data_IF_651095567018
#
_entry.id   IF_651095567018
#
_cell.length_a   1.000
_cell.length_b   1.000
_cell.length_c   1.000
_cell.angle_alpha   90.00
_cell.angle_beta   90.00
_cell.angle_gamma   90.00
#
_symmetry.space_group_name_H-M   'P 1'
#
loop_
_entity.id
_entity.type
_entity.pdbx_description
1 polymer ?
#
# COMPACT_ATOMS: atom_id res chain seq x y z
N UNK A 1 8.75 -31.15 13.19
CA UNK A 1 9.00 -30.32 14.30
C UNK A 1 8.53 -30.56 15.69
N UNK A 2 7.06 -31.53 15.61
CA UNK A 2 6.51 -32.03 16.83
C UNK A 2 7.17 -33.29 17.40
N UNK A 3 7.44 -34.23 16.12
CA UNK A 3 8.49 -35.40 17.05
C UNK A 3 9.81 -34.79 17.20
N UNK A 4 10.67 -34.11 16.80
CA UNK A 4 11.76 -33.88 17.33
C UNK A 4 12.08 -33.17 18.54
N UNK A 5 10.87 -31.94 19.02
CA UNK A 5 10.20 -31.77 19.88
C UNK A 5 10.11 -32.74 21.36
N UNK A 6 9.19 -33.50 20.98
CA UNK A 6 8.54 -34.50 21.91
C UNK A 6 8.43 -35.87 21.68
N UNK A 7 9.36 -37.10 21.08
CA UNK A 7 8.94 -38.10 20.25
C UNK A 7 8.20 -38.57 21.70
N UNK A 8 8.45 -39.11 22.94
CA UNK A 8 7.38 -39.65 23.91
C UNK A 8 6.43 -39.11 24.49
N UNK A 9 6.10 -37.87 23.72
CA UNK A 9 4.25 -37.21 23.88
C UNK A 9 3.42 -38.16 23.31
N UNK A 10 3.78 -38.73 22.22
CA UNK A 10 2.68 -39.29 20.98
C UNK A 10 2.07 -40.07 21.80
N UNK A 11 3.44 -41.05 22.51
CA UNK A 11 2.76 -42.66 22.98
C UNK A 11 2.16 -42.48 24.05
N UNK A 12 2.16 -41.27 24.97
CA UNK A 12 1.69 -41.14 26.54
C UNK A 12 0.40 -40.51 25.95
N UNK A 13 -0.01 -39.46 25.04
CA UNK A 13 -0.90 -38.90 24.69
C UNK A 13 -2.00 -40.07 23.45
N UNK A 14 -1.95 -41.65 23.83
CA UNK A 14 -2.46 -42.49 22.86
C UNK A 14 -2.34 -42.48 21.51
N UNK A 15 -1.53 -41.57 20.98
CA UNK A 15 -1.00 -41.90 19.37
C UNK A 15 -0.40 -42.69 18.66
N UNK A 16 -0.89 -43.34 17.97
CA UNK A 16 0.53 -44.30 17.24
C UNK A 16 1.31 -43.93 16.45
N UNK A 17 1.36 -42.54 16.08
CA UNK A 17 2.89 -42.04 15.10
C UNK A 17 2.13 -40.46 15.29
N UNK A 18 3.66 -39.33 15.19
CA UNK A 18 3.43 -38.25 14.66
C UNK A 18 2.09 -38.01 13.39
N UNK A 19 2.03 -38.74 12.65
CA UNK A 19 0.99 -38.81 11.84
C UNK A 19 -0.06 -39.29 11.86
N UNK A 20 -0.45 -39.93 12.55
CA UNK A 20 -1.72 -40.45 13.29
C UNK A 20 -1.94 -39.30 14.00
N UNK A 21 -1.31 -38.55 15.06
CA UNK A 21 -1.50 -36.85 16.15
C UNK A 21 -1.90 -35.71 14.89
N UNK A 22 -1.07 -35.44 13.68
CA UNK A 22 -1.38 -34.61 12.68
C UNK A 22 -3.14 -35.05 12.34
N UNK A 23 -2.99 -35.88 11.77
CA UNK A 23 -4.28 -36.34 11.01
C UNK A 23 -5.45 -35.98 12.23
N UNK A 24 -5.49 -36.50 13.45
CA UNK A 24 -6.83 -36.41 14.53
C UNK A 24 -6.77 -35.25 14.94
N UNK A 25 -5.63 -34.27 14.57
CA UNK A 25 -5.62 -32.93 15.55
C UNK A 25 -5.57 -31.73 14.64
N UNK A 26 -5.40 -32.05 13.15
CA UNK A 26 -4.76 -30.72 12.30
C UNK A 26 -6.12 -29.84 12.33
N UNK A 27 -7.45 -29.77 12.47
CA UNK A 27 -8.29 -29.29 12.29
C UNK A 27 -9.17 -28.98 12.97
N UNK A 28 -8.62 -29.27 14.12
CA UNK A 28 -9.05 -29.52 15.74
C UNK A 28 -8.55 -28.24 16.95
N UNK A 29 -7.10 -29.38 17.20
CA UNK A 29 -6.79 -29.42 18.46
C UNK A 29 -5.80 -27.96 17.58
N UNK A 30 -5.53 -27.97 16.73
CA UNK A 30 -4.07 -26.95 16.23
C UNK A 30 -4.62 -25.57 15.83
N UNK A 31 -6.35 -25.29 15.90
CA UNK A 31 -6.70 -23.83 15.85
C UNK A 31 -7.20 -23.31 14.44
N UNK A 32 -7.33 -24.74 13.73
CA UNK A 32 -7.21 -24.33 11.81
C UNK A 32 -8.88 -24.92 11.92
N UNK A 33 -9.51 -24.09 11.69
CA UNK A 33 -10.82 -24.33 11.35
C UNK A 33 -10.77 -25.21 10.55
N UNK A 34 -12.23 -26.37 10.62
CA UNK A 34 -12.37 -26.99 9.34
C UNK A 34 -12.75 -26.77 7.89
N UNK A 35 -13.03 -25.60 7.47
CA UNK A 35 -13.50 -24.63 6.58
C UNK A 35 -12.11 -24.62 5.73
N UNK A 36 -11.05 -24.40 6.65
CA UNK A 36 -9.89 -24.08 5.57
C UNK A 36 -8.99 -25.68 5.62
N UNK A 37 -9.80 -26.75 5.24
CA UNK A 37 -9.73 -27.83 5.10
C UNK A 37 -9.73 -27.66 3.03
N UNK A 38 -8.43 -27.39 2.25
CA UNK A 38 -8.19 -27.25 1.18
C UNK A 38 -8.26 -28.68 0.36
N UNK A 39 -8.33 -29.80 0.92
CA UNK A 39 -8.43 -31.21 0.33
C UNK A 39 -9.97 -31.85 0.38
N UNK A 40 -9.91 -32.54 -0.35
CA UNK A 40 -11.35 -33.38 -0.45
C UNK A 40 -11.78 -34.41 0.62
N UNK A 41 -10.43 -34.52 1.55
CA UNK A 41 -10.95 -35.47 2.33
C UNK A 41 -10.83 -34.85 3.61
N UNK A 42 -11.53 -35.58 4.88
CA UNK A 42 -11.31 -34.84 5.99
C UNK A 42 -9.94 -35.06 6.42
N UNK A 43 -9.91 -34.03 7.97
CA UNK A 43 -8.11 -34.25 8.13
C UNK A 43 -8.35 -35.22 8.42
N UNK A 44 -8.79 -36.23 9.29
CA UNK A 44 -8.41 -37.16 9.94
C UNK A 44 -7.92 -38.66 8.37
N UNK A 45 -8.18 -38.30 7.40
CA UNK A 45 -7.79 -39.17 6.42
C UNK A 45 -7.03 -38.70 5.70
N UNK A 46 -6.23 -37.44 5.40
CA UNK A 46 -5.41 -37.15 4.91
C UNK A 46 -3.74 -37.54 4.72
N UNK A 47 -3.11 -38.01 5.95
CA UNK A 47 -1.96 -38.64 5.83
C UNK A 47 -2.13 -40.09 6.53
N UNK A 48 -1.37 -40.79 5.50
CA UNK A 48 -1.36 -42.44 5.78
C UNK A 48 -0.62 -42.43 7.05
N UNK A 49 -0.72 -42.49 8.48
CA UNK A 49 -0.16 -42.83 9.59
C UNK A 49 0.81 -43.96 9.78
N UNK A 50 1.36 -44.61 8.41
CA UNK A 50 2.45 -45.62 8.75
C UNK A 50 3.63 -45.13 8.01
N UNK A 51 3.47 -43.89 6.89
CA UNK A 51 3.98 -43.37 5.71
C UNK A 51 4.29 -41.97 5.91
N UNK A 52 3.83 -41.29 7.06
CA UNK A 52 3.33 -39.92 7.20
C UNK A 52 3.43 -39.07 5.70
N UNK A 53 2.56 -39.65 4.80
CA UNK A 53 2.43 -39.35 3.51
C UNK A 53 1.14 -39.01 3.22
N UNK A 54 0.93 -38.10 2.14
CA UNK A 54 -0.29 -37.70 1.56
C UNK A 54 -1.14 -39.04 1.19
N UNK A 55 -2.22 -39.93 1.53
CA UNK A 55 -2.99 -40.82 1.26
C UNK A 55 -3.16 -40.93 -0.77
N UNK A 56 -3.13 -41.88 -0.97
CA UNK A 56 -3.09 -42.01 -2.50
C UNK A 56 -4.89 -41.75 -2.48
N UNK A 57 -4.68 -40.73 -3.53
CA UNK A 57 -6.70 -40.30 -4.52
C UNK A 57 -6.69 -39.17 -3.39
N UNK A 58 -6.18 -38.05 -2.67
CA UNK A 58 -6.12 -37.41 -1.80
C UNK A 58 -5.89 -35.94 -3.04
N UNK A 59 -6.33 -35.18 -3.51
CA UNK A 59 -6.60 -34.14 -4.06
C UNK A 59 -7.22 -32.77 -3.49
N UNK A 60 -6.37 -31.56 -4.18
CA UNK A 60 -7.09 -30.25 -4.12
C UNK A 60 -8.48 -29.68 -4.54
N UNK A 61 -9.39 -29.54 -3.31
CA UNK A 61 -10.51 -28.63 -4.04
C UNK A 61 -10.16 -27.01 -4.70
N UNK A 62 -8.81 -26.31 -4.17
CA UNK A 62 -8.44 -25.19 -4.69
C UNK A 62 -6.87 -25.36 -4.52
N UNK A 63 -6.60 -24.48 -5.57
CA UNK A 63 -4.88 -23.85 -4.89
C UNK A 63 -5.40 -22.86 -4.37
N UNK A 64 -4.15 -22.16 -3.07
CA UNK A 64 -4.18 -21.45 -2.22
C UNK A 64 -4.01 -19.98 -3.17
N UNK A 65 -4.60 -18.73 -3.22
CA UNK A 65 -3.97 -17.89 -3.50
C UNK A 65 -2.59 -17.29 -2.89
N UNK A 66 -1.44 -16.99 -3.98
CA UNK A 66 -0.40 -16.17 -3.50
C UNK A 66 -0.84 -14.85 -3.08
N UNK A 67 -1.37 -14.06 -1.97
CA UNK A 67 -1.42 -13.11 -1.54
C UNK A 67 -0.62 -11.45 -2.30
N UNK A 68 0.78 -12.18 -2.67
CA UNK A 68 1.70 -11.31 -3.15
C UNK A 68 0.95 -10.86 -4.43
N UNK A 69 0.07 -11.77 -5.26
CA UNK A 69 -0.45 -11.40 -6.46
C UNK A 69 -1.30 -10.16 -6.40
N UNK A 70 -2.06 -10.64 -4.97
CA UNK A 70 -3.12 -9.33 -4.78
C UNK A 70 -2.78 -8.54 -4.12
N UNK A 71 -1.66 -7.97 -3.60
CA UNK A 71 -1.05 -7.01 -2.63
C UNK A 71 0.14 -6.02 -3.10
N UNK A 72 0.16 -6.52 -4.58
CA UNK A 72 1.19 -5.98 -5.34
C UNK A 72 1.24 -5.47 -6.75
N UNK A 73 1.26 -4.47 -7.54
CA UNK A 73 1.09 -4.23 -8.67
C UNK A 73 2.33 -3.57 -9.07
N UNK A 74 2.79 -3.62 -10.49
CA UNK A 74 3.68 -2.73 -11.30
C UNK A 74 3.52 -1.65 -10.94
N UNK A 75 4.88 -0.68 -10.89
CA UNK A 75 4.70 0.72 -10.15
C UNK A 75 4.91 1.50 -11.47
N UNK A 76 4.11 2.38 -12.08
CA UNK A 76 4.74 3.19 -12.95
C UNK A 76 4.91 4.57 -12.71
N UNK A 77 5.90 4.99 -12.75
CA UNK A 77 6.23 6.82 -12.71
C UNK A 77 6.55 7.34 -13.73
N UNK A 78 6.03 8.22 -13.89
CA UNK A 78 5.76 9.12 -14.74
C UNK A 78 6.09 10.78 -14.83
N UNK A 79 6.98 12.05 -15.56
CA UNK A 79 7.19 13.18 -15.24
C UNK A 79 7.31 13.69 -15.92
N UNK A 80 6.66 14.85 -16.10
CA UNK A 80 6.63 15.80 -17.33
C UNK A 80 6.98 17.39 -17.29
N UNK A 81 7.96 18.20 -17.61
CA UNK A 81 8.58 19.05 -16.93
C UNK A 81 8.82 20.46 -18.54
N UNK A 82 8.19 20.98 -18.50
CA UNK A 82 8.19 22.44 -19.61
C UNK A 82 8.62 23.81 -19.15
N UNK A 83 9.14 24.45 -19.20
CA UNK A 83 9.27 25.52 -18.93
C UNK A 83 9.63 26.42 -20.44
N UNK A 84 9.78 27.74 -19.98
CA UNK A 84 9.94 28.95 -20.73
C UNK A 84 10.36 30.09 -20.38
N UNK A 85 11.65 30.55 -21.14
CA UNK A 85 12.09 31.59 -20.24
C UNK A 85 12.62 32.55 -21.26
N UNK A 86 12.60 34.00 -20.64
CA UNK A 86 13.02 34.80 -21.93
C UNK A 86 13.13 36.28 -21.01
N UNK A 87 13.18 37.42 -21.90
CA UNK A 87 13.57 38.47 -21.66
C UNK A 87 14.06 39.54 -23.05
N UNK A 88 13.63 41.23 -22.38
CA UNK A 88 14.61 41.99 -23.18
C UNK A 88 14.68 42.78 -22.51
N UNK A 89 15.91 43.49 -22.35
CA UNK A 89 16.71 44.36 -21.96
C UNK A 89 16.52 44.95 -20.89
N UNK A 90 14.90 44.91 -20.11
CA UNK A 90 14.54 45.62 -18.69
C UNK A 90 13.86 44.38 -18.46
N UNK A 91 13.16 43.85 -18.98
CA UNK A 91 12.06 42.40 -18.83
C UNK A 91 12.65 40.74 -18.59
N UNK A 92 12.75 40.38 -17.66
CA UNK A 92 13.29 38.62 -17.70
C UNK A 92 11.78 37.75 -17.46
N UNK A 93 11.85 37.08 -17.84
CA UNK A 93 10.61 35.71 -17.32
C UNK A 93 11.31 34.81 -17.52
N UNK A 94 10.87 33.85 -16.40
CA UNK A 94 10.24 32.50 -15.97
C UNK A 94 8.99 32.02 -16.36
N UNK A 95 8.46 30.72 -16.70
CA UNK A 95 7.64 29.97 -16.35
C UNK A 95 7.36 28.79 -16.67
N UNK A 96 7.62 27.49 -15.52
CA UNK A 96 7.54 26.56 -15.96
C UNK A 96 6.06 25.69 -15.30
N UNK A 97 5.56 24.62 -15.81
CA UNK A 97 4.48 23.81 -15.66
C UNK A 97 5.24 22.18 -15.61
N UNK A 98 4.81 21.70 -14.52
CA UNK A 98 5.52 20.51 -14.41
C UNK A 98 4.37 19.46 -13.99
N UNK A 99 4.55 17.76 -14.11
CA UNK A 99 3.38 17.00 -13.78
C UNK A 99 4.16 15.52 -13.60
N UNK A 100 4.00 14.91 -12.16
CA UNK A 100 4.32 13.90 -11.57
C UNK A 100 3.22 13.30 -11.17
N UNK A 101 3.23 11.68 -11.96
CA UNK A 101 2.27 10.46 -11.28
C UNK A 101 3.49 9.37 -11.30
N UNK A 102 3.17 8.80 -9.80
CA UNK A 102 4.04 7.74 -9.65
C UNK A 102 2.64 6.76 -9.12
N UNK A 103 2.71 5.78 -9.54
CA UNK A 103 1.60 4.49 -9.06
C UNK A 103 2.69 4.01 -7.99
N UNK A 104 2.37 3.74 -6.80
CA UNK A 104 2.57 2.97 -5.91
C UNK A 104 2.37 1.41 -6.06
N UNK A 105 4.16 0.85 -5.63
CA UNK A 105 3.67 -0.68 -5.46
C UNK A 105 2.63 -1.92 -5.13
N UNK A 106 2.31 -0.77 -3.83
CA UNK A 106 1.70 -1.61 -2.81
C UNK A 106 -0.14 -1.47 -3.87
N UNK A 107 -1.20 -2.05 -3.88
CA UNK A 107 -2.17 -1.54 -4.23
C UNK A 107 -2.48 -0.05 -3.53
N UNK A 108 -3.24 0.53 -4.18
CA UNK A 108 -4.61 1.75 -3.76
C UNK A 108 -3.14 2.69 -3.07
N UNK A 109 -2.18 2.78 -3.59
CA UNK A 109 -1.14 3.64 -3.16
C UNK A 109 -0.68 4.48 -4.35
N UNK A 110 -0.41 5.99 -4.23
CA UNK A 110 0.16 6.59 -5.26
C UNK A 110 0.05 8.24 -4.81
N UNK A 111 1.21 8.93 -5.49
CA UNK A 111 1.49 10.10 -5.80
C UNK A 111 0.79 10.81 -6.76
N UNK A 112 0.67 11.95 -7.26
CA UNK A 112 0.32 13.14 -8.03
C UNK A 112 0.44 14.19 -7.60
N UNK A 113 1.41 14.95 -8.66
CA UNK A 113 1.90 16.64 -8.47
C UNK A 113 1.16 17.46 -9.46
N UNK A 114 0.89 18.49 -9.54
CA UNK A 114 0.74 19.67 -10.57
C UNK A 114 2.17 20.42 -9.83
N UNK A 115 2.69 21.57 -10.66
CA UNK A 115 3.46 22.24 -10.27
C UNK A 115 3.47 23.65 -11.41
N UNK A 116 3.65 24.85 -10.59
CA UNK A 116 3.34 25.99 -11.74
C UNK A 116 4.41 26.89 -11.23
N UNK A 117 5.10 27.88 -11.65
CA UNK A 117 6.45 28.81 -11.49
C UNK A 117 6.31 29.49 -12.20
N UNK A 118 6.46 30.72 -12.00
CA UNK A 118 6.27 32.15 -12.23
C UNK A 118 7.31 32.72 -11.67
N UNK A 119 8.72 33.79 -12.43
CA UNK A 119 9.53 34.45 -11.83
C UNK A 119 9.14 35.68 -13.08
N UNK A 120 9.38 36.90 -11.92
CA UNK A 120 9.48 38.35 -13.17
C UNK A 120 10.59 38.86 -13.12
N UNK A 121 11.30 39.41 -13.59
CA UNK A 121 12.46 40.84 -12.93
C UNK A 121 12.34 41.86 -13.75
N UNK A 122 12.02 42.89 -13.08
CA UNK A 122 11.84 44.06 -14.21
C UNK A 122 12.61 45.31 -13.47
N UNK A 123 13.17 46.01 -14.18
CA UNK A 123 14.56 46.88 -13.92
C UNK A 123 14.05 48.28 -15.02
N UNK A 124 13.01 48.91 -14.41
CA UNK A 124 12.26 50.49 -15.44
C UNK A 124 13.84 51.22 -15.53
N UNK A 125 14.27 51.24 -14.81
CA UNK A 125 15.36 52.30 -14.36
C UNK A 125 16.86 51.57 -13.96
N UNK A 126 18.01 52.22 -14.08
CA UNK A 126 19.29 51.45 -13.81
C UNK A 126 19.30 51.61 -12.49
N UNK A 127 18.56 52.50 -11.39
CA UNK A 127 18.56 52.36 -10.22
C UNK A 127 17.58 51.78 -9.58
N UNK A 128 16.73 50.72 -10.13
CA UNK A 128 15.61 50.30 -9.98
C UNK A 128 15.39 49.11 -10.36
N UNK A 129 15.01 48.23 -9.43
CA UNK A 129 14.93 47.00 -9.34
C UNK A 129 14.19 45.86 -8.94
N UNK A 130 12.95 45.27 -9.59
CA UNK A 130 11.78 44.43 -8.90
C UNK A 130 12.31 43.27 -9.32
N UNK A 131 11.67 41.92 -8.52
CA UNK A 131 11.39 40.88 -8.73
C UNK A 131 10.37 40.18 -8.15
N UNK A 132 9.09 39.09 -8.91
CA UNK A 132 8.22 38.27 -8.62
C UNK A 132 7.99 36.95 -8.75
N UNK A 133 8.21 36.22 -7.61
CA UNK A 133 8.34 34.61 -8.19
C UNK A 133 7.24 34.44 -7.32
N UNK A 134 6.52 33.53 -8.33
CA UNK A 134 5.28 32.66 -7.71
C UNK A 134 5.64 31.21 -8.03
N UNK A 135 5.13 30.33 -7.30
CA UNK A 135 4.94 28.58 -7.15
C UNK A 135 3.52 28.53 -6.66
N UNK A 136 3.31 27.56 -7.79
CA UNK A 136 1.90 26.67 -7.18
C UNK A 136 2.24 25.11 -7.19
N UNK A 137 1.90 24.42 -6.29
CA UNK A 137 2.11 23.23 -6.16
C UNK A 137 0.24 22.15 -5.79
N UNK A 138 0.20 21.40 -6.47
CA UNK A 138 -1.29 20.81 -5.70
C UNK A 138 -0.51 19.08 -6.01
N UNK A 139 -0.73 18.57 -4.81
CA UNK A 139 -0.60 17.01 -5.47
C UNK A 139 -1.79 16.05 -4.36
N UNK A 140 -1.86 14.94 -4.60
CA UNK A 140 -2.91 13.99 -4.51
C UNK A 140 -1.82 12.78 -4.12
N UNK A 141 -2.16 12.72 -2.38
CA UNK A 141 -1.35 11.16 -2.31
C UNK A 141 -2.66 10.40 -2.12
N UNK A 142 -2.31 8.66 -2.59
CA UNK A 142 -3.18 7.97 -2.38
C UNK A 142 -2.76 7.07 -0.90
N UNK A 143 -3.19 6.75 0.19
CA UNK A 143 -2.62 6.32 1.16
C UNK A 143 -3.88 5.24 1.35
N UNK A 144 -3.43 3.53 1.10
CA UNK A 144 -3.96 2.26 1.26
C UNK A 144 -4.42 2.20 2.65
N UNK A 145 -4.35 2.62 3.92
CA UNK A 145 -4.84 2.64 5.10
C UNK A 145 -3.29 1.78 5.87
N UNK A 146 -2.59 1.32 5.22
CA UNK A 146 -1.33 0.58 5.75
C UNK A 146 -0.65 1.02 7.08
N UNK A 147 -0.38 0.05 7.81
CA UNK A 147 0.58 0.13 9.45
C UNK A 147 1.55 -0.71 9.26
N UNK A 148 2.76 -0.33 10.13
CA UNK A 148 3.68 -1.20 9.91
C UNK A 148 3.47 -2.00 11.14
N UNK A 149 2.39 -2.52 11.35
CA UNK A 149 2.10 -3.51 12.46
C UNK A 149 1.91 -5.15 12.09
N UNK A 150 0.96 -6.33 12.42
CA UNK A 150 1.12 -7.41 11.94
C UNK A 150 -0.47 -7.45 11.06
N UNK A 151 -0.80 -6.29 10.91
CA UNK A 151 -2.44 -6.23 9.58
C UNK A 151 -1.73 -5.32 8.69
N UNK A 152 -0.49 -5.32 8.85
CA UNK A 152 -0.16 -4.88 6.96
C UNK A 152 0.12 -5.54 5.99
N UNK A 153 0.16 -5.03 4.83
CA UNK A 153 0.15 -6.03 3.37
C UNK A 153 1.02 -6.57 3.26
N UNK A 154 2.79 -5.98 4.15
CA UNK A 154 4.11 -6.86 3.96
C UNK A 154 3.89 -8.19 4.75
N UNK A 155 3.38 -7.35 6.43
CA UNK A 155 3.31 -8.48 7.28
C UNK A 155 2.37 -10.07 6.80
N UNK A 156 1.39 -9.67 6.03
CA UNK A 156 0.36 -10.86 5.66
C UNK A 156 1.07 -11.35 4.11
N UNK A 157 1.80 -10.92 3.68
CA UNK A 157 1.98 -11.48 2.42
C UNK A 157 3.46 -12.39 2.40
N UNK A 158 3.95 -12.23 4.04
CA UNK A 158 5.65 -12.89 3.88
C UNK A 158 4.82 -13.82 4.67
N UNK A 159 4.09 -13.53 6.22
CA UNK A 159 3.57 -14.47 7.17
C UNK A 159 2.39 -15.10 6.88
N UNK A 160 1.21 -14.67 6.43
CA UNK A 160 0.53 -15.91 6.14
C UNK A 160 0.40 -16.99 5.50
N UNK A 161 0.37 -18.24 6.47
CA UNK A 161 0.60 -19.51 5.51
C UNK A 161 -0.41 -19.73 4.69
N UNK A 162 0.30 -20.09 3.69
CA UNK A 162 -1.01 -20.98 2.67
C UNK A 162 -1.77 -21.35 2.29
N UNK A 163 -2.08 -21.84 3.63
CA UNK A 163 -3.15 -22.92 4.26
C UNK A 163 -4.72 -22.10 4.04
N UNK A 164 -4.42 -20.25 4.35
CA UNK A 164 -5.43 -19.64 4.64
C UNK A 164 -5.31 -18.57 3.07
N UNK A 165 -6.58 -19.09 2.60
CA UNK A 165 -7.27 -18.56 1.45
C UNK A 165 -7.37 -16.47 1.58
N UNK A 166 -7.25 -16.16 0.81
CA UNK A 166 -7.81 -14.81 0.54
C UNK A 166 -9.15 -14.31 0.57
N UNK A 167 -9.80 -15.51 0.29
CA UNK A 167 -11.11 -15.09 -0.66
C UNK A 167 -11.82 -16.08 0.36
N UNK A 168 -13.17 -16.03 0.99
CA UNK A 168 -14.05 -16.86 1.36
C UNK A 168 -14.66 -18.00 -0.07
N UNK A 169 -14.40 -19.29 0.63
CA UNK A 169 -14.89 -20.19 -0.23
C UNK A 169 -15.66 -21.19 0.53
N UNK A 170 -16.69 -22.03 -0.55
CA UNK A 170 -17.55 -22.76 0.07
C UNK A 170 -17.39 -23.99 -0.38
N UNK A 171 -18.30 -25.71 0.54
CA UNK A 171 -17.99 -26.82 0.38
C UNK A 171 -17.02 -27.00 -0.05
N UNK A 172 -17.52 -26.81 -1.66
CA UNK A 172 -16.83 -27.49 -2.75
C UNK A 172 -15.41 -26.65 -2.84
N UNK A 173 -14.85 -25.36 -2.43
CA UNK A 173 -14.07 -24.85 -2.82
C UNK A 173 -14.02 -23.63 -3.48
N UNK A 174 -14.77 -23.42 -3.97
CA UNK A 174 -15.33 -22.71 -4.68
C UNK A 174 -15.65 -20.73 -4.27
N UNK A 175 -14.96 -19.92 -4.56
CA UNK A 175 -14.80 -18.41 -4.27
C UNK A 175 -16.50 -18.05 -4.03
N UNK A 176 -16.83 -17.66 -2.82
CA UNK A 176 -17.98 -16.59 -2.67
C UNK A 176 -18.38 -15.64 -3.30
N UNK A 177 -19.25 -15.42 -4.64
CA UNK A 177 -19.22 -14.36 -4.78
C UNK A 177 -19.92 -12.52 -3.79
N UNK A 178 -19.41 -11.16 -3.98
CA UNK A 178 -19.88 -10.69 -2.86
C UNK A 178 -20.71 -9.71 -3.65
N UNK A 179 -22.44 -9.96 -3.34
CA UNK A 179 -23.23 -9.33 -3.68
C UNK A 179 -23.44 -8.05 -3.45
N UNK A 180 -22.53 -6.96 -3.06
CA UNK A 180 -22.29 -5.46 -2.51
C UNK A 180 -21.11 -4.55 -3.47
N UNK A 181 -19.83 -5.33 -3.28
CA UNK A 181 -18.58 -4.87 -4.17
C UNK A 181 -18.91 -5.24 -5.65
N UNK A 182 -19.04 -6.41 -5.89
CA UNK A 182 -18.68 -7.48 -7.01
C UNK A 182 -17.20 -8.16 -6.28
N UNK A 183 -17.07 -8.81 -7.29
CA UNK A 183 -15.78 -10.05 -7.42
C UNK A 183 -16.07 -11.05 -6.10
N UNK A 184 -15.04 -11.08 -5.33
CA UNK A 184 -15.50 -12.43 -3.98
C UNK A 184 -15.48 -11.76 -2.74
N UNK A 185 -16.01 -12.20 -2.09
CA UNK A 185 -16.01 -12.03 -0.69
C UNK A 185 -14.57 -12.54 0.24
N UNK A 186 -13.50 -11.23 0.73
CA UNK A 186 -12.61 -11.67 1.45
C UNK A 186 -13.25 -12.33 3.02
N UNK A 187 -11.78 -13.42 2.79
CA UNK A 187 -11.78 -13.83 4.59
C UNK A 187 -10.95 -13.07 4.84
N UNK A 188 -12.09 -12.43 6.53
CA UNK A 188 -11.01 -11.86 7.37
C UNK A 188 -10.46 -12.88 8.53
N UNK A 189 -10.77 -13.91 8.55
CA UNK A 189 -9.73 -14.88 9.19
C UNK A 189 -10.19 -15.81 10.38
N UNK A 190 -11.88 -15.40 10.56
CA UNK A 190 -12.53 -15.82 11.71
C UNK A 190 -12.62 -17.57 11.57
N UNK A 191 -11.61 -17.82 12.37
CA UNK A 191 -11.14 -19.68 13.06
C UNK A 191 -10.02 -19.66 12.08
N UNK A 192 -9.71 -18.55 11.82
CA UNK A 192 -7.93 -18.73 11.37
C UNK A 192 -6.79 -19.07 12.81
N UNK A 193 -6.43 -20.12 13.01
CA UNK A 193 -5.36 -20.00 14.01
C UNK A 193 -3.96 -19.19 14.15
N UNK A 194 -3.63 -18.51 12.72
CA UNK A 194 -2.62 -17.50 12.92
C UNK A 194 -3.16 -16.10 12.47
N UNK A 195 -2.17 -15.31 12.80
CA UNK A 195 -2.63 -13.65 12.61
C UNK A 195 -3.94 -13.21 12.86
N UNK A 196 -3.93 -11.75 12.94
CA UNK A 196 -4.74 -10.87 13.03
C UNK A 196 -5.64 -11.63 12.67
N UNK A 197 -7.38 -11.32 12.91
CA UNK A 197 -8.92 -11.76 12.65
C UNK A 197 -8.59 -10.03 11.79
N UNK A 198 -7.91 -10.10 10.24
CA UNK A 198 -8.24 -8.81 9.33
C UNK A 198 -7.80 -9.64 7.95
N UNK A 199 -8.25 -8.87 7.14
CA UNK A 199 -7.64 -9.16 6.05
C UNK A 199 -7.24 -7.92 5.15
N UNK A 200 -6.03 -7.50 5.25
CA UNK A 200 -5.31 -6.68 4.54
C UNK A 200 -5.22 -6.18 3.38
N UNK A 201 -5.27 -7.23 2.43
CA UNK A 201 -5.45 -7.08 0.95
C UNK A 201 -7.16 -6.02 0.98
N UNK A 202 -7.99 -6.72 1.59
CA UNK A 202 -9.37 -6.21 1.68
C UNK A 202 -9.50 -4.94 2.27
N UNK A 203 -9.06 -4.59 3.43
CA UNK A 203 -8.43 -3.60 3.86
C UNK A 203 -7.76 -2.07 3.11
N UNK A 204 -6.49 -2.67 2.32
CA UNK A 204 -6.05 -2.05 1.44
C UNK A 204 -6.97 -1.72 0.49
N UNK A 205 -7.69 -2.73 0.10
CA UNK A 205 -8.77 -2.56 -1.53
C UNK A 205 -10.30 -1.59 -1.19
N UNK A 206 -10.28 -1.64 0.34
CA UNK A 206 -11.73 -0.81 0.88
C UNK A 206 -11.40 0.60 1.15
N UNK A 207 -10.17 0.71 2.35
CA UNK A 207 -9.67 1.70 3.04
C UNK A 207 -9.39 3.22 1.94
N UNK A 208 -9.64 4.02 1.71
CA UNK A 208 -9.23 5.36 1.13
C UNK A 208 -8.77 6.26 1.79
N UNK A 209 -7.75 6.48 1.94
CA UNK A 209 -7.13 7.60 2.93
C UNK A 209 -6.23 8.52 1.80
N UNK A 210 -7.30 9.50 0.88
CA UNK A 210 -6.49 10.32 0.14
C UNK A 210 -6.55 11.81 0.70
N UNK A 211 -4.84 12.28 0.67
CA UNK A 211 -4.88 13.70 1.09
C UNK A 211 -4.46 14.35 0.16
N UNK A 212 -5.10 15.74 -0.47
CA UNK A 212 -4.94 16.84 -1.32
C UNK A 212 -4.27 18.02 -0.82
N UNK A 213 -3.36 18.59 -1.03
CA UNK A 213 -2.31 19.67 -0.27
C UNK A 213 -2.32 20.61 -1.84
N UNK A 214 -2.95 21.93 -1.56
CA UNK A 214 -2.65 23.14 -2.47
C UNK A 214 -1.59 23.62 -1.35
N UNK A 215 -0.57 24.24 -2.40
CA UNK A 215 0.71 25.09 -1.86
C UNK A 215 0.66 26.53 -2.89
N UNK A 216 0.70 27.35 -2.14
CA UNK A 216 1.27 28.72 -2.79
C UNK A 216 1.92 29.29 -1.97
N UNK A 217 3.49 29.65 -2.73
CA UNK A 217 4.63 30.34 -2.43
C UNK A 217 4.70 31.54 -3.25
N UNK A 218 4.69 32.94 -2.39
CA UNK A 218 4.96 33.76 -3.32
C UNK A 218 6.38 34.87 -2.78
N UNK A 219 7.11 35.50 -3.72
CA UNK A 219 7.73 36.74 -2.77
C UNK A 219 8.03 37.54 -4.07
N UNK A 220 8.23 38.97 -2.99
CA UNK A 220 8.37 40.54 -3.67
C UNK A 220 9.67 40.84 -3.36
N UNK A 221 10.55 40.92 -4.34
CA UNK A 221 12.01 41.48 -3.97
C UNK A 221 11.91 42.77 -4.88
N UNK A 222 12.52 44.10 -3.99
CA UNK A 222 12.59 45.45 -4.84
C UNK A 222 14.23 45.76 -4.27
N UNK A 223 14.88 46.53 -5.17
CA UNK A 223 16.07 47.53 -5.24
C UNK A 223 16.02 48.59 -5.33
N UNK A 224 16.49 49.56 -4.61
CA UNK A 224 16.61 51.02 -5.02
C UNK A 224 17.93 51.62 -4.52
N UNK A 225 18.60 52.08 -6.08
CA UNK A 225 20.29 52.23 -5.50
C UNK A 225 19.64 54.17 -5.47
N UNK A 226 19.51 54.77 -4.32
CA UNK A 226 19.11 56.06 -4.06
C UNK A 226 20.04 57.08 -4.20
N UNK A 227 21.62 56.72 -3.75
CA UNK A 227 22.42 58.01 -4.36
C UNK A 227 23.58 56.86 -4.36
N UNK A 228 24.78 57.11 -5.22
CA UNK A 228 26.01 56.65 -4.86
C UNK A 228 26.60 56.14 -3.45
N UNK A 229 26.51 54.90 -3.41
CA UNK A 229 26.88 54.23 -2.08
C UNK A 229 26.06 53.86 -1.21
N UNK A 230 24.78 53.97 -1.30
CA UNK A 230 23.12 53.58 -0.60
C UNK A 230 22.27 53.23 -1.29
N UNK A 231 21.96 52.01 -1.31
CA UNK A 231 21.38 51.36 -1.68
C UNK A 231 20.08 50.93 -0.53
N UNK A 232 18.68 50.75 -1.15
CA UNK A 232 17.60 49.67 -0.16
C UNK A 232 17.25 48.97 -1.28
N UNK A 233 17.47 47.44 -0.20
CA UNK A 233 16.77 46.11 -0.39
C UNK A 233 15.95 45.96 0.64
N UNK A 234 14.25 45.07 0.04
CA UNK A 234 13.29 44.66 0.49
C UNK A 234 12.91 43.45 -0.04
N UNK A 235 12.68 42.64 0.72
CA UNK A 235 11.90 41.39 0.49
C UNK A 235 10.65 40.98 0.89
N UNK A 236 9.94 40.54 0.63
CA UNK A 236 8.54 40.37 1.18
C UNK A 236 8.11 38.76 0.36
N UNK A 237 7.44 38.02 1.30
CA UNK A 237 7.35 36.86 0.76
C UNK A 237 6.00 35.94 1.41
N UNK A 238 5.65 35.30 1.27
CA UNK A 238 4.44 34.24 2.19
C UNK A 238 4.48 33.04 1.14
N UNK A 239 3.76 32.12 2.26
CA UNK A 239 3.40 30.77 2.43
C UNK A 239 1.78 30.23 2.08
N UNK A 240 0.86 29.74 1.54
CA UNK A 240 -0.26 29.80 1.88
C UNK A 240 -0.52 27.96 1.53
N UNK A 241 -0.93 27.08 2.86
CA UNK A 241 -1.46 26.25 2.06
C UNK A 241 -2.41 25.32 3.02
N UNK A 242 -3.34 24.50 2.03
CA UNK A 242 -4.37 23.67 2.53
C UNK A 242 -3.99 22.24 2.27
N UNK A 243 -5.27 21.38 3.34
CA UNK A 243 -5.00 20.01 3.18
C UNK A 243 -6.44 19.48 3.14
N UNK A 244 -6.81 18.75 2.48
CA UNK A 244 -7.79 17.82 2.66
C UNK A 244 -7.47 16.52 2.91
N UNK A 245 -8.76 15.89 3.46
CA UNK A 245 -8.42 14.53 3.87
C UNK A 245 -9.55 13.95 3.49
N UNK A 246 -9.33 12.64 2.95
CA UNK A 246 -10.89 11.76 2.80
C UNK A 246 -10.44 10.68 3.44
N UNK A 247 -11.09 10.38 4.53
CA UNK A 247 -10.97 8.50 5.09
C UNK A 247 -12.14 8.08 5.24
N UNK A 248 -12.70 7.39 4.19
CA UNK A 248 -13.19 5.94 4.02
C UNK A 248 -13.45 4.66 4.65
#
# INVERSE_FOLDING_TARGET
>A
LTQAKNPAGFTRAGYASPADYANKNLFNKLGIDPKYNMWNVAGANLINPATGKINDGVTRKYDPEDWGDYAFQTAVRSEYNVSMSGGSGKTTYYTGFGYLKDDGYAINSGFERYTGRLNLGYQPKNWLKGEFNLSYAHTKTKANGQSSDSSSLFWFTDNIPSIYPLFLRDSNGDKIDDPHYGGYQYDFGKGRGFGALANAIAQATYDKKDRTRNNVLGNVFLRADIVKGLTFETRLGGEYFNNAYNNY
#
